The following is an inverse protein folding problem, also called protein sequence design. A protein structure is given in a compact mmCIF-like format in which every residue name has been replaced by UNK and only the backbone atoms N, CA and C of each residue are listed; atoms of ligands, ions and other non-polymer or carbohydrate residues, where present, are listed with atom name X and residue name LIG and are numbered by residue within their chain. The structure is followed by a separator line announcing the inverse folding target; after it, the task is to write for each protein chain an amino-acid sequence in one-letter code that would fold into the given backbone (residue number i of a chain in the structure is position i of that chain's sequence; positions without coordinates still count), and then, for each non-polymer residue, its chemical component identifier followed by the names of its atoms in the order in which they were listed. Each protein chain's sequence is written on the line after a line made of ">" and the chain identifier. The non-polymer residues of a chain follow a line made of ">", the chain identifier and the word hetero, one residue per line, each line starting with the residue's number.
data_IF_937653331336
#
_entry.id   IF_937653331336
#
_cell.length_a   1.000
_cell.length_b   1.000
_cell.length_c   1.000
_cell.angle_alpha   90.00
_cell.angle_beta   90.00
_cell.angle_gamma   90.00
#
_symmetry.space_group_name_H-M   'P 1'
#
loop_
_entity.id
_entity.type
_entity.pdbx_description
1 polymer ?
#
# COMPACT_ATOMS: atom_id res chain seq x y z
N UNK A 1 18.25 -9.64 0.71
CA UNK A 1 17.22 -9.35 1.15
C UNK A 1 16.34 -10.42 1.19
N UNK A 2 16.64 -11.79 1.95
CA UNK A 2 15.41 -12.90 2.32
C UNK A 2 14.32 -12.47 3.53
N UNK A 3 14.93 -11.45 4.63
CA UNK A 3 14.57 -11.15 5.76
C UNK A 3 13.06 -10.30 5.16
N UNK A 4 13.28 -8.68 4.54
CA UNK A 4 12.80 -8.30 3.78
C UNK A 4 11.18 -8.43 3.13
N UNK A 5 11.62 -9.48 2.10
CA UNK A 5 10.65 -10.43 1.67
C UNK A 5 9.93 -10.96 2.22
N UNK A 6 10.32 -11.55 3.20
CA UNK A 6 9.36 -12.39 4.41
C UNK A 6 8.26 -11.39 4.98
N UNK A 7 9.42 -10.32 5.45
CA UNK A 7 8.29 -9.23 6.19
C UNK A 7 7.27 -8.59 5.41
N UNK A 8 7.89 -8.32 4.34
CA UNK A 8 6.55 -7.51 3.32
C UNK A 8 5.66 -8.35 3.25
N UNK A 9 5.72 -9.77 2.64
CA UNK A 9 4.78 -10.53 2.11
C UNK A 9 3.84 -10.71 3.86
N UNK A 10 4.21 -11.00 4.73
CA UNK A 10 3.14 -11.39 5.96
C UNK A 10 2.80 -10.40 6.39
N UNK A 11 3.44 -9.08 6.47
CA UNK A 11 2.69 -7.52 6.80
C UNK A 11 1.56 -7.61 5.60
N UNK A 12 1.53 -7.87 4.36
CA UNK A 12 0.46 -7.72 3.32
C UNK A 12 -0.75 -8.59 3.61
N UNK A 13 -0.53 -10.20 4.05
CA UNK A 13 -1.35 -11.00 4.06
C UNK A 13 -2.41 -10.40 5.78
N UNK A 14 -1.69 -9.90 6.63
CA UNK A 14 -2.38 -9.68 7.79
C UNK A 14 -3.17 -8.18 7.56
N UNK A 15 -2.34 -7.28 7.11
CA UNK A 15 -3.39 -6.27 6.41
C UNK A 15 -4.58 -6.49 5.44
N UNK A 16 -4.74 -7.37 4.61
CA UNK A 16 -5.39 -7.89 3.53
C UNK A 16 -6.44 -9.41 4.38
N UNK A 17 -5.98 -9.68 5.49
CA UNK A 17 -7.06 -10.67 6.32
C UNK A 17 -7.78 -9.88 7.04
N UNK A 18 -7.98 -8.44 7.21
CA UNK A 18 -8.41 -7.88 8.27
C UNK A 18 -9.07 -6.23 7.62
N UNK A 19 -8.22 -5.79 6.57
CA UNK A 19 -8.73 -4.68 6.01
C UNK A 19 -9.10 -4.80 4.45
N UNK A 20 -10.16 -4.35 3.88
CA UNK A 20 -10.77 -3.80 2.68
C UNK A 20 -10.07 -2.27 2.44
N UNK A 21 -9.34 -2.37 1.48
CA UNK A 21 -8.87 -1.07 0.66
C UNK A 21 -9.65 -0.84 -0.83
N UNK A 22 -9.70 0.37 -0.46
CA UNK A 22 -10.18 0.79 -1.75
C UNK A 22 -9.76 2.18 -1.95
N UNK A 23 -9.44 2.51 -3.57
CA UNK A 23 -9.49 3.72 -4.31
C UNK A 23 -9.82 5.36 -3.55
N UNK A 24 -9.51 6.24 -2.77
CA UNK A 24 -10.02 7.47 -2.46
C UNK A 24 -9.77 8.70 -3.46
N UNK A 25 -10.83 9.92 -3.65
CA UNK A 25 -10.33 11.01 -4.52
C UNK A 25 -8.87 11.43 -4.54
N UNK A 26 -7.62 11.53 -3.70
CA UNK A 26 -6.96 11.64 -3.58
C UNK A 26 -5.74 10.73 -4.50
N UNK A 27 -5.95 9.10 -4.43
CA UNK A 27 -5.87 8.29 -5.24
C UNK A 27 -5.69 8.45 -6.90
N UNK A 28 -4.49 8.55 -7.19
CA UNK A 28 -3.94 9.03 -8.99
C UNK A 28 -4.01 7.49 -9.59
N UNK A 29 -5.53 6.97 -10.46
CA UNK A 29 -5.38 6.23 -11.17
C UNK A 29 -4.82 6.98 -12.99
N UNK A 30 -3.96 6.08 -13.47
CA UNK A 30 -2.80 5.11 -13.17
C UNK A 30 -2.50 5.88 -12.12
N UNK A 31 -1.73 4.91 -10.95
CA UNK A 31 -0.43 5.46 -9.75
C UNK A 31 0.84 5.89 -10.54
N UNK A 32 1.45 7.31 -10.16
CA UNK A 32 2.56 7.88 -10.69
C UNK A 32 3.62 7.92 -9.90
N UNK A 33 4.52 7.24 -9.97
CA UNK A 33 5.79 7.19 -9.40
C UNK A 33 7.00 8.29 -9.16
N UNK A 34 7.15 8.42 -7.90
CA UNK A 34 8.05 9.73 -7.64
C UNK A 34 9.39 9.65 -8.32
N UNK A 35 9.76 10.02 -8.92
CA UNK A 35 11.29 10.13 -9.33
C UNK A 35 12.14 10.59 -8.68
N UNK A 36 12.45 10.99 -7.31
CA UNK A 36 12.79 11.79 -6.06
C UNK A 36 12.78 10.92 -5.24
N UNK A 37 14.28 10.42 -4.52
CA UNK A 37 14.39 9.95 -3.47
C UNK A 37 15.19 8.72 -3.62
N UNK A 38 15.55 8.21 -2.15
CA UNK A 38 16.32 6.43 -2.19
C UNK A 38 15.60 5.50 -2.39
N UNK A 39 14.02 5.92 -2.58
CA UNK A 39 13.41 4.72 -2.35
C UNK A 39 12.41 4.84 -3.35
N UNK A 40 11.42 3.74 -3.73
CA UNK A 40 10.51 3.98 -5.04
C UNK A 40 9.30 4.06 -4.10
N UNK A 41 8.36 5.29 -4.10
CA UNK A 41 7.31 5.57 -3.63
C UNK A 41 6.34 5.90 -4.53
N UNK A 42 5.07 6.21 -4.32
CA UNK A 42 4.17 6.64 -5.03
C UNK A 42 4.43 8.35 -4.91
N UNK A 43 3.79 8.84 -6.38
CA UNK A 43 4.08 10.83 -6.19
C UNK A 43 3.23 11.21 -5.62
N UNK A 44 3.07 12.56 -4.32
CA UNK A 44 2.29 13.09 -3.50
C UNK A 44 1.78 11.86 -2.34
N UNK A 45 2.43 10.57 -2.31
CA UNK A 45 2.03 10.14 -1.41
C UNK A 45 1.03 8.94 -1.46
N UNK A 46 0.32 7.96 -0.71
CA UNK A 46 0.00 6.48 -1.13
C UNK A 46 -1.33 6.94 -0.28
N UNK A 47 -2.63 7.52 -0.22
CA UNK A 47 -3.87 7.57 -0.18
C UNK A 47 -4.87 5.93 -0.60
N UNK A 48 -5.08 5.55 0.47
CA UNK A 48 -6.22 4.74 0.37
C UNK A 48 -7.15 4.58 1.43
N UNK A 49 -8.79 4.53 0.95
CA UNK A 49 -9.62 3.96 2.18
C UNK A 49 -9.30 2.64 2.54
N UNK A 50 -9.29 2.47 3.95
CA UNK A 50 -9.59 1.37 4.59
C UNK A 50 -10.47 1.22 5.38
N UNK A 51 -11.09 -0.27 5.12
CA UNK A 51 -12.54 -0.18 6.02
C UNK A 51 -12.20 -1.57 6.63
N UNK A 52 -12.28 -1.85 8.19
CA UNK A 52 -12.32 -3.06 9.19
C UNK A 52 -13.23 -4.22 8.05
N UNK A 53 -12.69 -5.40 8.08
CA UNK A 53 -13.36 -6.50 7.91
C UNK A 53 -14.18 -7.17 9.03
N UNK A 54 -15.26 -7.02 9.29
CA UNK A 54 -16.04 -7.85 10.30
C UNK A 54 -16.01 -9.03 9.68
N UNK A 55 -16.16 -9.90 10.42
CA UNK A 55 -16.08 -11.18 10.24
C UNK A 55 -16.71 -12.33 11.20
#
# INVERSE_FOLDING_TARGET
>A
LRIGLMQSKLGLIKLLQKYEFSTCEKSSVPMVLSKVGLMTCAEGGLYLNVKKIEN
#
